data_IF_087316541354
#
_entry.id   IF_087316541354
#
_cell.length_a   1.000
_cell.length_b   1.000
_cell.length_c   1.000
_cell.angle_alpha   90.00
_cell.angle_beta   90.00
_cell.angle_gamma   90.00
#
_symmetry.space_group_name_H-M   'P 1'
#
loop_
_entity.id
_entity.type
_entity.pdbx_description
1 polymer ?
#
# COMPACT_ATOMS: atom_id res chain seq x y z
N UNK A 1 4.83 12.36 -5.01
CA UNK A 1 3.87 11.39 -3.82
C UNK A 1 5.47 11.76 -2.94
N UNK A 2 5.37 12.22 -1.97
CA UNK A 2 6.59 12.28 -0.89
C UNK A 2 6.38 11.19 0.12
N UNK A 3 7.73 9.87 0.57
CA UNK A 3 7.59 9.25 1.17
C UNK A 3 8.06 9.32 2.65
N UNK A 4 7.43 8.87 3.46
CA UNK A 4 7.51 8.64 4.86
C UNK A 4 8.19 7.66 5.03
N UNK A 5 7.97 6.74 5.06
CA UNK A 5 8.95 5.09 5.09
C UNK A 5 9.21 4.60 3.98
N UNK A 6 10.66 3.88 3.59
CA UNK A 6 10.75 2.46 2.44
C UNK A 6 11.22 1.98 3.53
N UNK A 7 10.96 0.40 3.15
CA UNK A 7 11.83 -0.68 4.07
C UNK A 7 11.49 -2.03 3.63
N UNK A 8 11.96 -3.23 3.59
CA UNK A 8 11.65 -4.22 2.96
C UNK A 8 11.19 -4.90 4.52
N UNK A 9 9.24 -5.52 4.02
CA UNK A 9 8.69 -6.51 5.40
C UNK A 9 8.57 -7.79 4.75
N UNK A 10 8.23 -8.90 5.43
CA UNK A 10 7.45 -10.18 5.11
C UNK A 10 6.03 -9.93 5.21
N UNK A 11 5.38 -10.26 4.38
CA UNK A 11 4.30 -10.13 4.06
C UNK A 11 3.25 -11.42 4.33
N UNK A 12 2.44 -11.67 4.98
CA UNK A 12 1.52 -13.16 4.76
C UNK A 12 0.43 -12.65 3.51
N UNK A 13 0.25 -13.71 3.04
CA UNK A 13 -0.71 -13.52 1.49
C UNK A 13 -2.28 -14.02 2.52
N UNK A 14 -3.43 -13.03 1.72
CA UNK A 14 -4.37 -13.50 2.74
C UNK A 14 -5.30 -14.92 2.23
N UNK A 15 -4.06 -15.11 1.20
CA UNK A 15 -5.19 -16.61 0.06
C UNK A 15 -4.43 -17.70 0.86
N UNK A 16 -3.43 -17.77 0.62
CA UNK A 16 -2.28 -19.16 0.79
C UNK A 16 -1.59 -19.28 1.99
N UNK A 17 -1.54 -18.36 2.48
CA UNK A 17 -0.93 -17.81 3.66
C UNK A 17 0.56 -18.29 4.15
N UNK A 18 0.74 -18.13 3.12
CA UNK A 18 2.35 -17.63 2.83
C UNK A 18 2.71 -16.34 2.92
N UNK A 19 4.49 -16.52 3.36
CA UNK A 19 5.00 -15.29 3.14
C UNK A 19 5.78 -14.66 2.09
N UNK A 20 5.86 -13.67 2.17
CA UNK A 20 6.26 -12.96 0.63
C UNK A 20 7.46 -11.85 1.07
N UNK A 21 8.89 -11.93 0.68
CA UNK A 21 9.29 -10.30 1.31
C UNK A 21 8.91 -9.06 -0.21
N UNK A 22 8.42 -8.28 0.43
CA UNK A 22 7.48 -6.80 -0.20
C UNK A 22 8.60 -5.83 0.26
N UNK A 23 8.53 -5.20 -0.79
CA UNK A 23 9.21 -3.90 -0.71
C UNK A 23 7.66 -2.73 -0.12
N UNK A 24 7.93 -2.07 1.33
CA UNK A 24 6.96 -1.31 1.59
C UNK A 24 7.20 0.20 1.55
N UNK A 25 5.69 0.86 0.87
CA UNK A 25 5.84 2.25 0.99
C UNK A 25 4.83 3.15 1.78
N UNK A 26 5.18 3.68 2.81
CA UNK A 26 4.27 4.66 3.55
C UNK A 26 4.32 6.06 2.99
N UNK A 27 3.52 6.31 2.19
CA UNK A 27 3.71 7.84 2.09
C UNK A 27 2.63 8.97 2.88
N UNK A 28 2.86 9.90 2.35
CA UNK A 28 2.47 11.59 3.33
C UNK A 28 1.05 11.21 3.12
N UNK A 29 0.35 11.11 2.07
CA UNK A 29 -1.14 11.19 1.89
C UNK A 29 -1.83 10.06 2.67
N UNK A 30 -0.79 9.17 3.70
CA UNK A 30 -1.41 8.28 4.42
C UNK A 30 -2.04 6.63 3.66
N UNK A 31 -1.29 6.11 2.70
CA UNK A 31 -1.40 5.58 1.81
C UNK A 31 -0.04 4.90 2.00
N UNK A 32 -0.77 3.01 1.88
CA UNK A 32 0.73 2.17 2.57
C UNK A 32 0.71 1.43 1.10
N UNK A 33 1.58 1.39 -0.12
CA UNK A 33 2.26 0.77 -1.13
C UNK A 33 2.47 -0.22 -0.64
N UNK A 34 2.70 -1.57 -1.28
CA UNK A 34 3.32 -2.88 -1.47
C UNK A 34 3.90 -3.00 -2.90
N UNK A 35 4.77 -3.41 -3.09
CA UNK A 35 5.52 -3.99 -4.45
C UNK A 35 6.36 -5.17 -4.33
N UNK A 36 6.57 -5.11 -5.69
CA UNK A 36 7.38 -6.61 -5.64
C UNK A 36 8.90 -6.49 -5.20
N UNK A 37 9.55 -5.04 -5.29
CA UNK A 37 10.79 -4.53 -5.11
C UNK A 37 10.99 -3.31 -4.90
N UNK A 38 11.94 -2.96 -4.79
CA UNK A 38 12.69 -1.01 -4.40
C UNK A 38 12.16 -0.57 -5.48
N UNK A 39 12.00 -0.49 -6.79
CA UNK A 39 11.66 0.06 -7.79
C UNK A 39 10.73 0.28 -8.24
N UNK A 40 9.55 0.52 -7.16
CA UNK A 40 8.32 0.80 -6.90
C UNK A 40 7.45 0.61 -8.54
N UNK A 41 7.92 -0.16 -9.39
CA UNK A 41 7.10 -0.03 -10.28
C UNK A 41 6.11 -1.05 -10.64
N UNK A 42 6.38 -1.97 -10.50
CA UNK A 42 5.33 -3.62 -9.67
C UNK A 42 4.48 -3.22 -8.55
N UNK A 43 3.28 -2.06 -8.38
CA UNK A 43 3.00 -2.10 -7.44
C UNK A 43 1.72 -3.41 -7.18
N UNK A 44 1.88 -4.49 -6.30
CA UNK A 44 1.11 -5.25 -5.97
C UNK A 44 -0.67 -5.16 -5.30
N UNK A 45 -0.49 -4.05 -4.10
CA UNK A 45 -1.59 -3.37 -3.50
C UNK A 45 -1.39 -2.61 -2.87
N UNK A 46 -2.05 -1.59 -3.23
CA UNK A 46 -2.36 -0.33 -1.99
C UNK A 46 -3.51 -0.14 -1.06
N UNK A 47 -3.26 -0.09 0.24
CA UNK A 47 -3.91 0.45 1.48
C UNK A 47 -3.65 1.72 2.17
N UNK A 48 -4.90 2.56 2.33
CA UNK A 48 -5.60 3.79 3.19
C UNK A 48 -5.35 3.10 4.62
N UNK A 49 -4.27 3.93 4.87
CA UNK A 49 -3.73 4.09 6.19
C UNK A 49 -4.40 5.03 7.43
N UNK A 50 -4.78 6.37 6.45
CA UNK A 50 -5.10 7.50 7.25
C UNK A 50 -6.25 7.65 7.48
N UNK A 51 -6.69 7.26 8.76
CA UNK A 51 -8.25 6.92 9.66
C UNK A 51 -8.85 5.61 9.50
N UNK A 52 -7.74 4.98 8.86
CA UNK A 52 -8.23 3.34 8.80
C UNK A 52 -7.72 1.99 9.91
N UNK A 53 -6.79 2.62 10.25
CA UNK A 53 -5.80 1.39 11.15
C UNK A 53 -7.06 1.60 12.50
N UNK A 54 -7.27 0.58 13.26
CA UNK A 54 -8.16 0.52 14.45
C UNK A 54 -6.61 -0.03 15.63
N UNK A 55 -5.78 -0.92 15.45
CA UNK A 55 -5.08 -1.40 16.19
C UNK A 55 -3.64 -1.88 15.66
N UNK A 56 -2.57 -1.92 15.65
CA UNK A 56 -1.58 -2.78 15.49
C UNK A 56 -0.96 -3.32 16.70
N UNK A 57 -0.72 -4.70 16.97
CA UNK A 57 -0.49 -5.46 17.35
C UNK A 57 1.10 -5.79 16.97
N UNK A 58 2.01 -6.55 18.10
CA UNK A 58 3.29 -6.70 17.56
C UNK A 58 3.35 -8.17 18.55
N UNK A 59 4.19 -8.53 18.06
CA UNK A 59 5.45 -9.71 18.84
C UNK A 59 4.46 -10.64 19.42
N UNK A 60 4.51 -11.06 20.39
CA UNK A 60 3.54 -11.99 21.54
C UNK A 60 2.24 -11.65 20.90
N UNK A 61 1.86 -10.16 20.75
CA UNK A 61 0.37 -10.31 20.60
C UNK A 61 -0.25 -10.22 19.66
N UNK A 62 0.40 -10.89 18.32
CA UNK A 62 0.23 -11.47 17.15
C UNK A 62 0.04 -13.40 17.61
N UNK A 63 -1.04 -13.15 17.82
CA UNK A 63 -1.78 -14.87 18.58
C UNK A 63 -1.70 -15.43 17.26
N UNK A 64 -2.49 -15.26 16.79
CA UNK A 64 -3.30 -15.90 15.29
C UNK A 64 -2.27 -16.24 14.02
N UNK A 65 -0.94 -16.08 14.10
CA UNK A 65 0.33 -16.12 13.06
C UNK A 65 1.72 -16.33 13.75
N UNK A 66 1.91 -17.21 12.60
CA UNK A 66 3.30 -18.05 13.20
C UNK A 66 4.56 -17.14 12.53
N UNK A 67 5.65 -16.24 12.81
CA UNK A 67 6.52 -16.12 12.01
C UNK A 67 6.90 -16.83 10.77
N UNK A 68 7.72 -16.30 9.89
CA UNK A 68 8.14 -17.06 8.56
C UNK A 68 9.45 -17.92 9.33
N UNK A 69 9.91 -19.07 8.32
CA UNK A 69 11.35 -19.87 8.61
C UNK A 69 12.61 -18.91 9.03
N UNK A 70 12.58 -19.40 10.49
CA UNK A 70 14.16 -18.56 10.38
C UNK A 70 14.20 -17.11 10.77
N UNK A 71 12.69 -16.90 11.19
CA UNK A 71 12.58 -14.93 12.06
C UNK A 71 12.02 -15.11 13.33
N UNK A 72 12.44 -14.48 14.01
CA UNK A 72 11.82 -13.83 15.30
C UNK A 72 10.50 -13.87 15.13
N UNK A 73 9.09 -14.13 16.62
CA UNK A 73 8.02 -13.86 16.50
C UNK A 73 8.30 -12.08 16.89
N UNK A 74 9.46 -11.97 17.38
CA UNK A 74 9.51 -10.49 18.24
C UNK A 74 9.29 -9.33 16.82
N UNK A 75 9.53 -9.77 15.86
CA UNK A 75 9.33 -9.13 14.23
C UNK A 75 8.07 -8.93 13.84
N UNK A 76 6.99 -9.62 14.78
CA UNK A 76 5.68 -9.48 14.03
C UNK A 76 4.95 -8.52 14.28
N UNK A 77 3.94 -8.21 13.03
CA UNK A 77 3.22 -6.84 13.31
C UNK A 77 2.03 -7.22 12.46
N UNK A 78 0.99 -7.32 13.42
CA UNK A 78 -0.33 -7.22 12.26
C UNK A 78 -1.42 -6.03 12.55
N UNK A 79 -1.28 -5.64 11.67
CA UNK A 79 -2.32 -4.02 11.44
C UNK A 79 -3.80 -4.42 11.41
N UNK A 80 -4.53 -3.75 12.20
CA UNK A 80 -5.61 -4.18 12.07
C UNK A 80 -6.38 -3.15 11.47
N UNK A 81 -7.43 -2.69 9.81
CA UNK A 81 -8.31 -1.53 9.77
C UNK A 81 -9.44 -2.33 9.81
N UNK A 82 -10.34 -1.24 10.22
CA UNK A 82 -11.64 -0.72 10.30
C UNK A 82 -12.66 -1.43 9.21
N UNK A 83 -12.69 -1.57 8.28
CA UNK A 83 -13.52 -2.71 7.67
C UNK A 83 -13.02 -4.26 7.95
N UNK A 84 -12.43 -4.66 9.30
CA UNK A 84 -12.11 -5.99 9.22
C UNK A 84 -10.82 -6.60 8.36
N UNK A 85 -9.99 -5.83 7.19
CA UNK A 85 -9.12 -5.86 7.11
C UNK A 85 -7.76 -5.93 7.56
N UNK A 86 -7.36 -7.08 7.90
CA UNK A 86 -5.70 -7.25 8.18
C UNK A 86 -4.73 -7.47 7.54
N UNK A 87 -3.51 -6.87 8.41
CA UNK A 87 -2.20 -7.29 7.36
C UNK A 87 -1.46 -7.42 8.50
N UNK A 88 -0.75 -8.68 7.83
CA UNK A 88 -0.01 -9.52 8.44
C UNK A 88 1.39 -9.88 8.06
N UNK A 89 2.12 -8.39 8.74
CA UNK A 89 3.42 -8.55 8.33
C UNK A 89 4.92 -8.93 9.37
N UNK A 90 6.06 -8.91 8.74
CA UNK A 90 7.01 -9.63 9.87
C UNK A 90 8.24 -8.55 9.17
N UNK A 91 8.99 -8.17 10.40
CA UNK A 91 10.35 -7.13 10.02
C UNK A 91 11.32 -8.09 10.56
N UNK A 92 12.55 -7.87 10.18
CA UNK A 92 13.90 -8.45 10.66
C UNK A 92 14.38 -8.51 12.13
N UNK A 93 14.00 -7.43 11.93
CA UNK A 93 14.17 -7.04 14.04
C UNK A 93 12.66 -6.71 14.36
N UNK A 94 13.08 -6.11 15.92
CA UNK A 94 11.87 -5.97 16.79
C UNK A 94 12.02 -4.46 16.52
N UNK A 95 13.20 -3.91 16.38
CA UNK A 95 13.18 -2.49 16.79
C UNK A 95 12.62 -2.02 15.17
N UNK A 96 12.80 -2.39 13.83
CA UNK A 96 12.06 -2.44 12.53
C UNK A 96 10.63 -2.50 12.58
N UNK A 97 10.17 -3.61 13.52
CA UNK A 97 8.64 -3.31 13.75
C UNK A 97 7.68 -2.80 14.75
N UNK A 98 8.44 -2.02 15.58
CA UNK A 98 8.13 -1.13 16.31
C UNK A 98 8.65 0.33 15.64
N UNK A 99 9.42 0.64 14.60
CA UNK A 99 9.52 1.75 14.49
C UNK A 99 8.54 1.81 12.97
N UNK A 100 7.76 0.71 12.52
CA UNK A 100 6.62 0.30 11.64
C UNK A 100 5.60 1.04 11.93
N UNK A 101 5.28 0.62 13.01
CA UNK A 101 4.13 0.50 13.91
C UNK A 101 3.86 2.18 14.23
N UNK A 102 4.96 2.88 14.57
CA UNK A 102 5.28 4.25 15.19
C UNK A 102 4.59 5.17 14.15
N UNK A 103 5.49 4.65 12.73
CA UNK A 103 4.96 5.50 11.51
C UNK A 103 3.53 4.80 11.06
N UNK A 104 3.01 4.12 11.29
CA UNK A 104 1.66 3.90 10.30
C UNK A 104 0.51 4.33 11.66
N UNK A 105 0.40 4.33 12.74
CA UNK A 105 0.33 4.95 14.02
C UNK A 105 -0.14 6.76 14.19
N UNK A 106 1.18 7.25 13.29
CA UNK A 106 1.37 8.91 13.20
C UNK A 106 0.47 9.14 11.72
N UNK A 107 0.66 8.35 10.64
CA UNK A 107 -0.34 8.28 9.03
C UNK A 107 -1.25 8.27 9.52
N UNK A 108 -1.94 7.22 10.61
CA UNK A 108 -3.26 6.34 11.07
C UNK A 108 -3.81 8.10 11.50
N UNK A 109 -3.21 8.81 12.03
CA UNK A 109 -3.88 10.24 12.80
C UNK A 109 -3.16 11.23 12.41
N UNK A 110 -2.65 11.76 11.60
CA UNK A 110 -1.75 12.85 10.96
C UNK A 110 -2.91 13.34 9.77
N UNK A 111 -3.55 14.64 10.08
CA UNK A 111 -4.32 15.40 9.17
C UNK A 111 -3.66 15.05 7.97
N UNK A 112 -3.96 14.97 6.76
CA UNK A 112 -3.50 15.10 5.50
C UNK A 112 -2.90 16.54 5.26
N UNK A 113 -1.99 16.62 4.87
CA UNK A 113 -1.66 18.26 4.31
C UNK A 113 -2.23 18.59 3.37
N UNK A 114 -2.46 19.88 3.76
CA UNK A 114 -3.57 20.65 3.00
C UNK A 114 -3.23 21.02 1.75
N UNK A 115 -3.90 20.11 0.47
CA UNK A 115 -3.42 19.87 -0.82
C UNK A 115 -2.60 18.44 -1.25
N UNK A 116 -2.72 17.37 -0.41
CA UNK A 116 -2.44 16.10 -0.57
C UNK A 116 -3.81 15.27 -1.60
N UNK A 117 -4.12 15.52 -2.44
CA UNK A 117 -4.81 14.65 -3.35
C UNK A 117 -4.73 13.13 -3.22
N UNK A 118 -5.47 12.52 -2.50
CA UNK A 118 -5.24 11.02 -2.92
C UNK A 118 -5.43 10.63 -4.34
N UNK A 119 -4.41 9.88 -4.88
CA UNK A 119 -5.28 9.52 -6.45
C UNK A 119 -5.79 8.46 -5.79
N UNK A 120 -6.60 8.39 -7.17
CA UNK A 120 -7.62 7.64 -6.69
C UNK A 120 -7.31 6.03 -6.57
N UNK A 121 -7.25 5.56 -6.32
CA UNK A 121 -6.68 3.99 -6.31
C UNK A 121 -7.14 3.41 -7.47
N UNK A 122 -5.87 2.89 -8.38
CA UNK A 122 -6.27 2.63 -9.36
C UNK A 122 -6.84 1.34 -9.64
N UNK A 123 -8.41 1.58 -10.13
CA UNK A 123 -9.23 0.52 -10.35
C UNK A 123 -8.30 0.04 -11.73
N UNK A 124 -7.35 -0.65 -11.55
CA UNK A 124 -6.86 -1.83 -12.38
C UNK A 124 -7.66 -1.31 -13.89
N UNK A 125 -6.39 -1.02 -15.25
CA UNK A 125 -6.39 -1.09 -16.08
C UNK A 125 -6.68 -2.46 -16.59
N UNK A 126 -7.84 -2.53 -17.08
CA UNK A 126 -8.25 -3.84 -17.45
C UNK A 126 -7.74 -4.02 -18.49
N UNK A 127 -6.01 -4.84 -18.39
CA UNK A 127 -5.83 -4.87 -19.45
C UNK A 127 -5.83 -6.27 -20.29
N UNK A 128 -7.24 -6.71 -20.89
CA UNK A 128 -7.38 -7.45 -21.78
C UNK A 128 -9.58 -6.59 -21.86
N UNK A 129 -10.02 -6.12 -22.31
CA UNK A 129 -10.78 -6.03 -23.12
C UNK A 129 -11.06 -5.47 -24.92
N UNK A 130 -10.72 -6.37 -25.92
CA UNK A 130 -10.73 -5.85 -27.09
C UNK A 130 -11.75 -5.53 -27.47
N UNK A 131 -12.52 -4.01 -27.47
CA UNK A 131 -13.69 -4.08 -27.75
C UNK A 131 -13.58 -4.23 -29.24
N UNK A 132 -14.58 -5.50 -29.26
CA UNK A 132 -14.44 -5.68 -30.90
C UNK A 132 -16.32 -5.51 -31.08
N UNK A 133 -16.71 -4.06 -31.72
CA UNK A 133 -17.69 -4.20 -31.98
C UNK A 133 -17.11 -2.84 -33.16
N UNK A 134 -17.91 -3.33 -34.39
CA UNK A 134 -17.75 -2.91 -35.72
C UNK A 134 -19.56 -1.69 -35.39
N UNK A 135 -19.40 -0.51 -35.01
CA UNK A 135 -20.03 0.55 -35.18
C UNK A 135 -19.66 1.61 -34.26
N UNK A 136 -19.16 2.59 -35.21
CA UNK A 136 -18.84 4.01 -34.96
C UNK A 136 -20.22 4.33 -34.19
N UNK A 137 -20.30 4.59 -32.78
CA UNK A 137 -21.22 5.10 -32.46
C UNK A 137 -20.56 5.83 -31.29
N UNK A 138 -20.44 7.61 -30.88
CA UNK A 138 -19.67 7.42 -30.00
C UNK A 138 -20.43 7.87 -28.71
N UNK A 139 -19.68 7.07 -27.53
CA UNK A 139 -20.51 6.86 -26.17
C UNK A 139 -19.72 8.43 -25.41
N UNK A 140 -20.95 9.38 -25.60
CA UNK A 140 -20.31 10.42 -24.41
C UNK A 140 -19.88 10.62 -23.05
N UNK A 141 -18.41 9.27 -22.67
CA UNK A 141 -18.16 9.79 -21.88
C UNK A 141 -16.66 10.38 -21.95
N UNK A 142 -17.17 11.73 -21.49
CA UNK A 142 -15.82 12.95 -21.24
C UNK A 142 -14.82 11.84 -20.25
N UNK A 143 -13.74 11.09 -21.12
CA UNK A 143 -12.62 10.57 -20.58
C UNK A 143 -11.62 11.47 -20.59
N UNK A 144 -11.50 12.29 -19.50
CA UNK A 144 -10.30 12.97 -18.94
C UNK A 144 -9.07 12.18 -18.54
N UNK A 145 -8.15 11.87 -19.52
CA UNK A 145 -7.04 11.35 -19.58
C UNK A 145 -5.83 11.83 -18.88
N UNK A 146 -5.36 11.30 -17.76
CA UNK A 146 -4.88 12.08 -16.77
C UNK A 146 -3.25 11.19 -17.32
N UNK A 147 -2.46 12.16 -18.12
CA UNK A 147 -1.69 11.56 -18.53
C UNK A 147 -0.35 11.76 -17.16
N UNK A 148 0.74 10.64 -16.74
CA UNK A 148 1.75 10.98 -16.11
C UNK A 148 2.96 11.53 -16.62
N UNK A 149 3.45 13.07 -16.06
CA UNK A 149 4.66 13.48 -16.87
C UNK A 149 5.45 13.41 -15.54
N UNK A 150 6.61 12.22 -16.00
CA UNK A 150 7.50 12.20 -15.42
C UNK A 150 8.64 13.70 -15.46
N UNK A 151 8.74 14.28 -14.13
CA UNK A 151 9.59 15.56 -13.74
C UNK A 151 10.62 14.79 -12.70
N UNK A 152 11.86 15.34 -13.03
CA UNK A 152 12.88 15.22 -11.90
C UNK A 152 12.96 15.69 -10.77
N UNK A 153 11.82 16.91 -10.55
CA UNK A 153 11.73 17.38 -9.17
C UNK A 153 10.08 17.10 -8.34
N UNK A 154 9.30 16.72 -9.67
CA UNK A 154 8.06 16.66 -8.88
C UNK A 154 7.28 15.96 -10.02
N UNK A 155 6.38 14.64 -9.80
CA UNK A 155 5.20 14.18 -10.27
C UNK A 155 4.36 14.75 -10.23
N UNK A 156 3.87 15.00 -11.22
CA UNK A 156 2.27 15.95 -11.56
C UNK A 156 1.43 15.20 -12.74
N UNK A 157 0.19 15.08 -12.33
CA UNK A 157 -0.84 14.10 -13.65
C UNK A 157 -1.32 15.68 -13.96
N UNK A 158 -1.29 15.82 -15.29
CA UNK A 158 -2.34 16.58 -16.63
C UNK A 158 -3.21 16.16 -16.66
N UNK A 159 -4.38 16.93 -17.49
CA UNK A 159 -5.49 16.13 -17.62
C UNK A 159 -5.65 16.86 -18.99
N UNK A 160 -5.99 15.69 -19.74
CA UNK A 160 -6.19 16.35 -21.85
C UNK A 160 -7.57 15.57 -21.51
#
# INVERSE_FOLDING_TARGET
MALVRGGWLWRQSSILRRWKRNWFALWLDGTLGYYHDETAQDEEDRVLIHFNVRDIKIGQECHDVQPPEGRSRDGLLTVNLREGGRLHLCAETKDDALAWKTALLEANSAPAPAGATVPPRSRRVCSKVRCVTRSWSPCKVERRIWVRVYSPYQDYYEVV
#
